data_IF_496047834278
#
_entry.id   IF_496047834278
#
_cell.length_a   1.000
_cell.length_b   1.000
_cell.length_c   1.000
_cell.angle_alpha   90.00
_cell.angle_beta   90.00
_cell.angle_gamma   90.00
#
_symmetry.space_group_name_H-M   'P 1'
#
loop_
_entity.id
_entity.type
_entity.pdbx_description
1 polymer ?
#
# COMPACT_ATOMS: atom_id res chain seq x y z
N UNK A 1 -56.42 27.04 34.77
CA UNK A 1 -57.02 25.67 35.40
C UNK A 1 -56.51 24.65 34.35
N UNK A 2 -55.63 24.26 34.52
CA UNK A 2 -55.04 22.57 35.25
C UNK A 2 -53.47 22.32 34.55
N UNK A 3 -52.83 22.60 35.77
CA UNK A 3 -51.86 21.94 36.50
C UNK A 3 -50.66 21.26 35.83
N UNK A 4 -49.59 21.65 36.01
CA UNK A 4 -48.34 21.22 35.46
C UNK A 4 -47.64 20.45 36.42
N UNK A 5 -47.41 19.05 36.17
CA UNK A 5 -46.59 18.32 37.67
C UNK A 5 -45.19 18.40 37.04
N UNK A 6 -43.98 18.91 37.72
CA UNK A 6 -43.06 18.76 37.80
C UNK A 6 -42.54 17.40 38.01
N UNK A 7 -41.91 16.54 38.03
CA UNK A 7 -41.09 15.37 38.75
C UNK A 7 -40.12 15.53 38.67
N UNK A 8 -39.74 16.16 40.09
CA UNK A 8 -38.11 15.89 40.56
C UNK A 8 -37.48 14.85 40.68
N UNK A 9 -36.46 15.06 39.82
CA UNK A 9 -35.27 13.69 40.21
C UNK A 9 -34.53 14.27 41.03
N UNK A 10 -34.88 13.89 42.20
CA UNK A 10 -33.37 13.96 42.96
C UNK A 10 -31.98 13.41 43.05
N UNK A 11 -31.29 13.58 42.68
CA UNK A 11 -29.83 12.58 42.12
C UNK A 11 -29.34 12.98 43.55
N UNK A 12 -29.33 11.57 44.53
CA UNK A 12 -28.29 11.55 45.43
C UNK A 12 -27.32 11.65 45.41
N UNK A 13 -25.92 12.11 45.99
CA UNK A 13 -24.64 12.39 45.74
C UNK A 13 -24.39 12.11 46.86
N UNK A 14 -24.28 11.02 47.45
CA UNK A 14 -23.40 10.71 48.69
C UNK A 14 -23.23 9.16 48.37
N UNK A 15 -21.82 9.03 47.76
CA UNK A 15 -21.56 7.64 48.01
C UNK A 15 -20.03 7.65 48.07
N UNK A 16 -19.09 7.44 49.58
CA UNK A 16 -17.69 7.67 49.41
C UNK A 16 -16.65 6.55 48.84
N UNK A 17 -16.10 6.40 48.13
CA UNK A 17 -15.36 5.43 47.78
C UNK A 17 -14.52 4.40 48.94
N UNK A 18 -14.76 3.40 48.35
CA UNK A 18 -14.72 2.16 48.67
C UNK A 18 -12.99 1.56 48.66
N UNK A 19 -12.00 2.25 49.47
CA UNK A 19 -11.14 2.17 49.55
C UNK A 19 -10.20 -0.02 49.09
N UNK A 20 -9.69 0.44 47.56
CA UNK A 20 -9.43 -1.51 47.31
C UNK A 20 -7.68 -1.04 48.51
N UNK A 21 -7.15 -2.20 49.22
CA UNK A 21 -6.14 -2.40 49.50
C UNK A 21 -4.69 -2.62 48.34
N UNK A 22 -3.92 -2.29 48.10
CA UNK A 22 -2.44 -2.16 47.92
C UNK A 22 -1.63 -3.34 47.66
N UNK A 23 -1.28 -4.42 46.61
CA UNK A 23 -0.79 -5.50 46.91
C UNK A 23 0.55 -5.39 47.37
N UNK A 24 1.20 -6.04 48.87
CA UNK A 24 2.21 -6.28 49.22
C UNK A 24 3.27 -6.63 48.74
N UNK A 25 4.23 -5.95 48.15
CA UNK A 25 5.63 -6.34 47.01
C UNK A 25 6.32 -7.07 49.05
N UNK A 26 6.80 -8.59 48.59
CA UNK A 26 7.00 -9.21 49.96
C UNK A 26 8.72 -9.36 49.14
N UNK A 27 9.69 -9.35 48.65
CA UNK A 27 10.58 -9.85 48.31
C UNK A 27 11.47 -10.75 49.51
N UNK A 28 11.35 -11.85 49.20
CA UNK A 28 12.71 -12.90 50.10
C UNK A 28 14.07 -12.84 49.17
N UNK A 29 15.17 -12.93 49.42
CA UNK A 29 16.32 -12.81 48.89
C UNK A 29 16.89 -14.36 49.79
N UNK A 30 16.97 -15.22 48.63
CA UNK A 30 17.95 -16.46 48.92
C UNK A 30 18.87 -16.30 48.04
N UNK A 31 20.09 -16.73 49.08
CA UNK A 31 21.34 -16.50 48.57
C UNK A 31 21.55 -18.38 48.63
N UNK A 32 22.50 -19.32 47.63
CA UNK A 32 22.47 -20.48 48.27
C UNK A 32 23.40 -20.20 46.80
N UNK A 33 25.14 -20.66 47.73
CA UNK A 33 26.73 -20.35 47.14
C UNK A 33 26.95 -21.93 46.55
N UNK A 34 27.46 -21.45 45.55
CA UNK A 34 29.21 -22.40 45.38
C UNK A 34 28.78 -23.92 44.77
N UNK A 35 29.29 -24.19 43.88
CA UNK A 35 29.16 -26.02 43.37
C UNK A 35 30.20 -25.47 41.98
N UNK A 36 31.63 -25.09 42.12
CA UNK A 36 32.82 -25.66 41.34
C UNK A 36 32.78 -27.21 40.84
N UNK A 37 32.91 -27.53 39.57
CA UNK A 37 33.90 -28.67 39.56
C UNK A 37 34.01 -28.75 38.15
N UNK A 38 35.59 -28.42 37.65
CA UNK A 38 36.07 -28.73 36.78
C UNK A 38 36.33 -29.63 35.91
N UNK A 39 35.72 -30.32 35.07
CA UNK A 39 36.49 -31.81 34.11
C UNK A 39 36.55 -31.26 32.94
N UNK A 40 37.50 -31.63 32.22
CA UNK A 40 37.98 -31.17 30.69
C UNK A 40 37.88 -32.59 30.32
N UNK A 41 37.35 -33.12 29.43
CA UNK A 41 37.66 -34.37 28.47
C UNK A 41 37.75 -33.90 27.15
N UNK A 42 38.73 -33.60 26.37
CA UNK A 42 38.69 -33.35 25.35
C UNK A 42 38.48 -35.13 24.10
N UNK A 43 37.47 -34.79 23.38
CA UNK A 43 37.11 -35.52 22.55
C UNK A 43 37.23 -35.10 21.22
N UNK A 44 37.60 -34.75 20.38
CA UNK A 44 37.97 -34.62 18.82
C UNK A 44 37.00 -35.45 18.16
N UNK A 45 35.64 -34.36 17.89
CA UNK A 45 34.83 -35.14 16.76
C UNK A 45 34.81 -34.23 15.49
N UNK A 46 35.49 -34.32 14.48
CA UNK A 46 35.85 -33.54 12.81
C UNK A 46 34.13 -33.72 13.07
N UNK A 47 33.53 -32.73 13.01
CA UNK A 47 32.12 -32.64 12.20
C UNK A 47 32.66 -32.14 10.88
N UNK A 48 32.49 -33.26 9.86
CA UNK A 48 32.34 -32.39 8.52
C UNK A 48 31.23 -32.05 8.21
N UNK A 49 31.13 -30.41 8.21
CA UNK A 49 29.63 -29.69 7.73
C UNK A 49 29.65 -29.99 6.29
N UNK A 50 28.84 -30.77 6.12
CA UNK A 50 28.46 -31.17 4.16
C UNK A 50 27.19 -29.85 4.52
N UNK A 51 27.48 -28.71 3.89
CA UNK A 51 26.89 -27.58 3.49
C UNK A 51 25.68 -28.30 2.62
N UNK A 52 25.16 -29.28 2.58
CA UNK A 52 23.64 -29.53 1.24
C UNK A 52 23.07 -28.49 1.22
N UNK A 53 23.84 -27.28 0.56
CA UNK A 53 22.37 -26.24 0.46
C UNK A 53 21.21 -27.33 -0.47
N UNK A 54 20.14 -27.88 -0.12
CA UNK A 54 19.15 -27.92 -0.91
C UNK A 54 18.30 -26.91 -0.92
N UNK A 55 18.23 -26.87 -1.88
CA UNK A 55 17.18 -25.40 -2.78
C UNK A 55 16.13 -25.42 -1.94
N UNK A 56 15.67 -24.51 -1.46
CA UNK A 56 14.63 -24.62 -0.61
C UNK A 56 13.50 -23.85 -1.67
N UNK A 57 12.89 -24.35 -2.24
CA UNK A 57 11.91 -24.05 -3.22
C UNK A 57 11.02 -22.98 -2.27
N UNK A 58 11.60 -22.05 -2.52
CA UNK A 58 10.92 -20.27 -2.00
C UNK A 58 9.61 -20.44 -2.34
N UNK A 59 8.92 -21.14 -1.87
CA UNK A 59 7.32 -21.03 -2.62
C UNK A 59 7.43 -19.11 -1.92
N UNK A 60 6.82 -18.59 -3.22
CA UNK A 60 7.06 -16.53 -3.51
C UNK A 60 6.10 -16.68 -2.12
N UNK A 61 6.30 -16.13 -1.15
CA UNK A 61 6.20 -15.10 -0.50
C UNK A 61 5.61 -14.12 -1.33
N UNK A 62 4.34 -14.06 -1.96
CA UNK A 62 3.98 -12.87 -2.48
C UNK A 62 3.64 -11.49 -1.28
N UNK A 63 4.98 -11.09 -1.77
CA UNK A 63 4.57 -10.19 -0.16
C UNK A 63 3.39 -9.18 -0.21
N UNK A 64 2.44 -9.05 0.58
CA UNK A 64 1.32 -8.04 0.91
C UNK A 64 1.74 -6.82 -0.17
N UNK A 65 1.18 -6.79 -1.21
CA UNK A 65 0.94 -5.52 -1.75
C UNK A 65 -0.12 -4.76 -2.41
N UNK A 66 -0.19 -3.27 -2.13
CA UNK A 66 -1.75 -3.17 -3.09
C UNK A 66 -1.83 -3.92 -4.36
N UNK A 67 -2.71 -3.82 -5.37
CA UNK A 67 -2.35 -3.54 -6.93
C UNK A 67 -2.17 -2.46 -7.24
N UNK A 68 -0.91 -2.40 -8.01
CA UNK A 68 -0.17 -1.38 -8.62
C UNK A 68 0.27 -1.53 -10.05
N UNK A 69 0.27 -0.47 -11.15
CA UNK A 69 0.98 -0.14 -12.50
C UNK A 69 -0.31 -0.86 -13.42
N UNK A 70 -0.03 -1.70 -14.42
CA UNK A 70 -0.68 -2.05 -15.22
C UNK A 70 -0.93 -3.32 -15.11
N UNK A 71 -0.01 -4.37 -14.33
CA UNK A 71 -0.44 -5.68 -14.05
C UNK A 71 -2.23 -5.90 -14.08
N UNK A 72 -2.75 -7.29 -14.07
CA UNK A 72 -3.89 -8.16 -14.29
C UNK A 72 -3.69 -8.75 -13.53
N UNK A 73 -4.61 -8.55 -12.52
CA UNK A 73 -4.64 -9.40 -11.50
C UNK A 73 -6.02 -11.03 -12.42
N UNK A 74 -6.85 -11.89 -11.11
CA UNK A 74 -7.30 -12.97 -11.61
C UNK A 74 -7.97 -12.99 -10.12
N UNK A 75 -9.10 -13.02 -9.93
CA UNK A 75 -9.85 -13.49 -8.48
C UNK A 75 -11.44 -13.65 -8.83
N UNK A 76 -12.04 -13.59 -7.65
CA UNK A 76 -13.41 -13.55 -7.15
C UNK A 76 -13.94 -12.50 -6.98
N UNK A 77 -14.97 -11.85 -6.95
CA UNK A 77 -15.70 -11.09 -6.29
C UNK A 77 -17.03 -11.72 -5.80
N UNK A 78 -17.43 -10.86 -4.52
CA UNK A 78 -18.79 -10.89 -3.77
C UNK A 78 -18.95 -9.41 -3.34
N UNK A 79 -20.59 -9.49 -2.92
CA UNK A 79 -20.71 -7.97 -2.36
C UNK A 79 -21.13 -7.64 -0.77
N UNK A 80 -20.71 -6.57 -0.73
CA UNK A 80 -21.29 -6.29 0.68
C UNK A 80 -22.17 -4.65 0.57
N UNK A 81 -22.77 -4.22 2.07
CA UNK A 81 -23.48 -2.86 2.22
C UNK A 81 -22.78 -2.13 3.29
N UNK A 82 -22.04 -1.31 2.70
CA UNK A 82 -20.98 -0.93 3.99
C UNK A 82 -22.55 0.72 5.10
N UNK A 83 -23.26 0.24 4.43
CA UNK A 83 -24.45 1.55 5.15
C UNK A 83 -24.40 3.41 5.02
N UNK A 84 -23.36 3.37 3.89
CA UNK A 84 -23.18 4.31 3.71
C UNK A 84 -21.57 4.74 4.43
N UNK A 85 -21.26 3.71 5.80
CA UNK A 85 -19.89 4.18 6.07
C UNK A 85 -18.83 4.50 5.48
N UNK A 86 -17.42 4.60 5.97
CA UNK A 86 -16.65 5.65 4.48
C UNK A 86 -15.06 4.07 4.62
N UNK A 87 -15.46 3.02 5.36
CA UNK A 87 -14.63 1.98 5.62
C UNK A 87 -13.53 2.21 6.59
N UNK A 88 -12.67 0.82 6.72
CA UNK A 88 -11.21 1.00 7.23
C UNK A 88 -10.06 1.95 6.89
N UNK A 89 -10.49 2.66 5.27
CA UNK A 89 -9.89 3.51 4.80
C UNK A 89 -10.01 5.19 5.39
N UNK A 90 -10.95 5.17 6.34
CA UNK A 90 -11.41 6.62 7.56
C UNK A 90 -11.88 7.46 6.53
N UNK A 91 -12.36 7.10 5.34
CA UNK A 91 -13.22 7.92 4.45
C UNK A 91 -14.48 8.75 5.51
N UNK A 92 -14.84 9.67 5.19
CA UNK A 92 -16.04 10.47 6.18
C UNK A 92 -17.48 9.94 5.79
N UNK A 93 -17.26 9.23 4.50
CA UNK A 93 -18.44 8.11 4.19
C UNK A 93 -17.90 7.88 2.66
N UNK A 94 -19.45 6.44 1.88
CA UNK A 94 -18.86 5.80 1.24
C UNK A 94 -19.23 7.12 0.01
N UNK A 95 -18.57 6.52 -1.06
CA UNK A 95 -18.09 7.83 -1.89
C UNK A 95 -19.94 8.22 -2.97
N UNK A 96 -20.25 8.69 -3.29
CA UNK A 96 -21.47 9.29 -3.83
C UNK A 96 -22.39 8.49 -4.68
N UNK A 97 -21.15 7.96 -5.94
CA UNK A 97 -21.76 6.98 -6.42
C UNK A 97 -21.93 5.33 -6.42
N UNK A 98 -21.65 5.44 -4.94
CA UNK A 98 -21.59 4.04 -4.44
C UNK A 98 -20.92 2.80 -5.01
N UNK A 99 -19.76 3.36 -5.86
CA UNK A 99 -18.92 1.86 -6.28
C UNK A 99 -17.45 2.07 -5.48
N UNK A 100 -17.61 0.96 -4.64
CA UNK A 100 -16.62 0.79 -3.66
C UNK A 100 -15.76 -0.71 -3.36
N UNK A 101 -14.87 -0.94 -3.24
CA UNK A 101 -14.24 -2.03 -2.99
C UNK A 101 -13.83 -2.66 -1.80
N UNK A 102 -13.74 -3.70 -0.85
CA UNK A 102 -13.00 -3.84 0.28
C UNK A 102 -12.09 -4.74 -0.36
N UNK A 103 -10.95 -5.10 0.25
CA UNK A 103 -9.85 -5.79 -0.17
C UNK A 103 -9.65 -6.40 0.82
N UNK A 104 -8.68 -7.91 0.57
CA UNK A 104 -8.79 -8.66 1.52
C UNK A 104 -6.78 -8.19 2.11
N UNK A 105 -6.42 -8.62 3.25
CA UNK A 105 -5.36 -8.26 4.13
C UNK A 105 -4.27 -8.06 3.15
N UNK A 106 -3.74 -9.01 2.51
CA UNK A 106 -2.85 -9.20 1.24
C UNK A 106 -2.67 -7.92 0.10
N UNK A 107 -4.08 -7.74 0.02
CA UNK A 107 -4.18 -6.17 -1.54
C UNK A 107 -4.12 -4.98 -0.57
N UNK A 108 -4.85 -5.00 0.51
CA UNK A 108 -5.25 -3.57 1.41
C UNK A 108 -3.79 -3.29 2.05
N UNK A 109 -3.44 -4.50 2.85
CA UNK A 109 -1.56 -4.02 3.07
C UNK A 109 -1.55 -3.28 4.02
N UNK A 110 -2.21 -3.51 5.32
CA UNK A 110 -2.19 -2.00 6.24
C UNK A 110 -2.29 -0.97 6.01
N UNK A 111 -3.56 -0.45 4.24
CA UNK A 111 -3.87 0.24 4.19
C UNK A 111 -2.69 1.34 3.00
N UNK A 112 -1.89 0.11 2.60
CA UNK A 112 -1.09 0.86 1.14
C UNK A 112 -1.94 1.45 0.43
N UNK A 113 -3.21 0.35 0.22
CA UNK A 113 -4.28 0.66 -1.02
C UNK A 113 -5.19 1.71 -1.07
N UNK A 114 -5.24 2.16 0.05
CA UNK A 114 -6.58 3.07 0.67
C UNK A 114 -6.38 4.06 -0.59
N UNK A 115 -7.75 4.75 -0.98
CA UNK A 115 -7.67 5.39 -2.19
C UNK A 115 -7.36 5.99 -3.47
N UNK A 116 -7.11 4.42 -3.78
CA UNK A 116 -6.81 4.27 -4.83
C UNK A 116 -7.88 3.42 -5.92
N UNK A 117 -7.74 3.27 -7.07
CA UNK A 117 -9.13 2.75 -7.81
C UNK A 117 -8.50 1.84 -8.48
N UNK A 118 -9.57 0.68 -8.75
CA UNK A 118 -9.70 -0.68 -9.84
C UNK A 118 -10.63 -0.66 -10.48
N UNK A 119 -10.26 -0.70 -11.97
CA UNK A 119 -11.04 -1.36 -13.17
C UNK A 119 -11.38 -2.65 -12.41
N UNK A 120 -12.60 -3.24 -12.28
CA UNK A 120 -12.98 -4.62 -12.13
C UNK A 120 -14.08 -5.21 -13.47
N UNK A 121 -13.29 -6.59 -14.00
CA UNK A 121 -14.28 -6.93 -15.17
C UNK A 121 -14.99 -8.27 -14.67
N UNK A 122 -15.68 -8.26 -15.01
CA UNK A 122 -16.65 -9.30 -14.90
C UNK A 122 -17.77 -10.38 -15.46
N UNK A 123 -18.71 -11.07 -15.32
CA UNK A 123 -19.40 -11.24 -16.42
C UNK A 123 -20.42 -10.41 -16.91
N UNK A 124 -20.89 -9.44 -16.92
CA UNK A 124 -21.83 -8.56 -17.33
C UNK A 124 -20.79 -7.45 -18.09
N UNK A 125 -19.69 -6.93 -17.37
CA UNK A 125 -18.95 -5.32 -18.01
C UNK A 125 -17.51 -5.44 -16.82
N UNK A 126 -17.66 -4.19 -16.89
CA UNK A 126 -16.59 -3.50 -16.15
C UNK A 126 -17.04 -2.08 -15.30
N UNK A 127 -16.51 -2.34 -14.08
CA UNK A 127 -17.27 -0.97 -13.22
C UNK A 127 -15.38 -0.61 -12.74
N UNK A 128 -15.31 1.26 -12.03
CA UNK A 128 -14.47 1.39 -11.68
C UNK A 128 -14.92 1.69 -10.58
N UNK A 129 -13.72 1.04 -9.06
CA UNK A 129 -14.59 1.35 -8.14
C UNK A 129 -13.04 1.89 -7.29
N UNK A 130 -13.49 2.83 -5.97
CA UNK A 130 -12.49 3.42 -5.22
C UNK A 130 -12.31 2.36 -4.02
N UNK A 131 -10.78 2.24 -3.89
CA UNK A 131 -10.48 1.41 -2.70
C UNK A 131 -10.78 1.82 -1.37
N UNK A 132 -11.54 1.22 -0.35
CA UNK A 132 -12.02 2.40 0.38
C UNK A 132 -12.08 1.33 2.02
N UNK A 133 -12.32 0.20 1.87
CA UNK A 133 -12.42 -0.61 2.90
C UNK A 133 -11.75 -2.18 3.12
N UNK A 134 -11.75 -2.56 4.16
CA UNK A 134 -10.75 -4.05 4.33
C UNK A 134 -11.94 -4.85 4.62
N UNK A 135 -11.86 -6.15 3.90
CA UNK A 135 -12.40 -7.41 3.77
C UNK A 135 -11.26 -8.14 4.56
N UNK A 136 -10.97 -8.75 6.18
CA UNK A 136 -10.30 -9.36 6.75
C UNK A 136 -10.34 -10.77 6.45
N UNK A 137 -11.56 -11.71 6.19
CA UNK A 137 -11.77 -12.89 5.88
C UNK A 137 -11.32 -12.77 4.55
N UNK A 138 -11.31 -12.00 3.39
CA UNK A 138 -11.12 -12.32 2.36
C UNK A 138 -9.59 -13.34 1.91
N UNK A 139 -9.46 -14.32 1.44
CA UNK A 139 -8.04 -14.52 0.75
C UNK A 139 -7.73 -13.68 -0.73
N UNK A 140 -5.97 -14.05 -0.67
CA UNK A 140 -5.52 -13.08 -1.72
C UNK A 140 -6.67 -13.23 -3.13
N UNK A 141 -6.58 -12.09 -3.98
CA UNK A 141 -7.64 -12.14 -5.20
C UNK A 141 -9.48 -12.13 -4.40
N UNK A 142 -9.30 -12.41 -3.32
CA UNK A 142 -11.37 -11.51 -3.63
C UNK A 142 -11.23 -10.57 -2.96
N UNK A 143 -12.30 -9.82 -3.88
CA UNK A 143 -13.03 -8.24 -3.80
C UNK A 143 -13.80 -8.40 -3.55
N UNK A 144 -14.26 -7.58 -2.30
CA UNK A 144 -15.73 -7.33 -1.65
C UNK A 144 -16.37 -6.20 -1.97
N UNK A 145 -17.05 -6.04 -3.20
CA UNK A 145 -17.56 -4.83 -3.84
C UNK A 145 -18.72 -4.16 -2.91
N UNK A 146 -19.28 -3.23 -3.42
CA UNK A 146 -20.80 -2.37 -2.87
C UNK A 146 -21.22 -3.25 -3.89
N UNK A 147 -22.44 -3.50 -3.68
CA UNK A 147 -24.07 -3.77 -4.06
C UNK A 147 -23.92 -3.26 -5.30
N UNK A 148 -23.93 -2.05 -5.45
CA UNK A 148 -24.29 -1.43 -6.51
C UNK A 148 -23.16 -1.52 -7.58
N UNK A 149 -21.61 -1.94 -7.47
CA UNK A 149 -20.60 -1.67 -7.76
C UNK A 149 -20.53 -3.16 -8.82
N UNK A 150 -20.59 -4.53 -7.56
CA UNK A 150 -21.18 -5.85 -7.83
C UNK A 150 -22.50 -6.03 -9.04
N UNK A 151 -23.65 -5.35 -9.15
CA UNK A 151 -24.72 -5.18 -10.23
C UNK A 151 -24.07 -5.02 -11.71
N UNK A 152 -23.15 -4.20 -11.63
CA UNK A 152 -22.40 -3.77 -12.77
C UNK A 152 -21.65 -4.66 -13.82
N UNK A 153 -21.18 -5.79 -12.90
CA UNK A 153 -20.40 -6.33 -13.38
C UNK A 153 -20.81 -8.09 -13.32
N UNK A 154 -22.04 -8.58 -12.69
CA UNK A 154 -22.82 -9.46 -12.71
C UNK A 154 -24.47 -9.67 -12.10
N UNK A 155 -25.04 -10.80 -12.26
CA UNK A 155 -26.11 -10.53 -11.62
C UNK A 155 -25.85 -10.69 -10.01
N UNK A 156 -26.51 -9.63 -9.39
CA UNK A 156 -26.31 -10.66 -7.59
C UNK A 156 -26.58 -11.39 -7.32
N UNK A 157 -28.19 -11.85 -7.79
CA UNK A 157 -28.44 -13.58 -7.48
C UNK A 157 -26.97 -14.29 -7.48
N UNK A 158 -26.34 -14.49 -8.18
CA UNK A 158 -25.15 -15.29 -8.48
C UNK A 158 -24.25 -15.34 -7.02
N UNK A 159 -24.14 -13.97 -6.44
CA UNK A 159 -23.63 -13.68 -4.68
C UNK A 159 -21.83 -13.89 -5.06
N UNK A 160 -21.71 -14.80 -5.70
CA UNK A 160 -19.99 -14.57 -6.23
C UNK A 160 -19.83 -14.93 -7.83
N UNK A 161 -18.57 -14.30 -8.16
CA UNK A 161 -18.17 -14.25 -9.43
C UNK A 161 -16.56 -14.15 -9.63
N UNK A 162 -16.39 -14.91 -10.68
CA UNK A 162 -15.07 -14.70 -10.99
C UNK A 162 -14.60 -13.44 -12.15
N UNK A 163 -13.27 -12.78 -11.31
CA UNK A 163 -13.40 -11.39 -12.02
C UNK A 163 -11.73 -11.33 -12.51
N UNK A 164 -11.32 -10.50 -13.25
CA UNK A 164 -9.95 -9.98 -13.62
C UNK A 164 -10.54 -8.36 -12.81
N UNK A 165 -8.65 -7.93 -12.42
CA UNK A 165 -9.21 -6.54 -11.89
C UNK A 165 -7.27 -5.88 -12.22
N UNK A 166 -7.43 -4.81 -12.53
CA UNK A 166 -6.30 -4.04 -12.40
C UNK A 166 -6.32 -2.75 -11.67
N UNK A 167 -5.28 -2.08 -11.11
CA UNK A 167 -4.89 -0.49 -10.98
C UNK A 167 -5.50 0.24 -11.87
N UNK A 168 -6.25 1.11 -11.56
CA UNK A 168 -6.34 2.65 -12.39
C UNK A 168 -5.16 3.80 -12.26
N UNK A 169 -3.79 4.08 -12.82
CA UNK A 169 -3.07 5.47 -13.00
C UNK A 169 -3.85 6.38 -13.06
N UNK A 170 -3.59 7.19 -11.95
CA UNK A 170 -3.68 8.51 -12.76
C UNK A 170 -5.34 8.98 -12.64
N UNK A 171 -6.60 8.35 -11.77
CA UNK A 171 -7.26 8.17 -12.44
C UNK A 171 -8.40 9.82 -12.24
N UNK A 172 -9.54 10.17 -12.97
CA UNK A 172 -10.52 11.09 -12.61
C UNK A 172 -10.07 11.56 -11.02
N UNK A 173 -10.15 12.63 -10.97
CA UNK A 173 -10.19 13.06 -9.23
C UNK A 173 -11.50 14.11 -9.36
N UNK A 174 -11.98 13.59 -8.04
CA UNK A 174 -13.60 14.35 -7.94
C UNK A 174 -13.01 15.74 -7.25
N UNK A 175 -11.84 16.55 -6.81
CA UNK A 175 -11.80 17.63 -6.70
C UNK A 175 -10.45 17.58 -6.03
N UNK A 176 -9.72 18.85 -5.12
CA UNK A 176 -8.48 19.00 -4.86
C UNK A 176 -8.51 18.00 -3.39
N UNK A 177 -7.07 18.00 -3.42
CA UNK A 177 -6.62 17.16 -1.80
C UNK A 177 -7.89 17.63 -0.86
N UNK A 178 -7.89 17.05 -0.32
CA UNK A 178 -8.68 17.28 1.40
C UNK A 178 -7.95 16.34 2.33
N UNK A 179 -7.74 17.61 3.59
CA UNK A 179 -6.90 16.97 4.95
C UNK A 179 -8.36 16.67 5.79
N UNK A 180 -7.90 15.80 6.94
CA UNK A 180 -8.32 15.47 8.07
C UNK A 180 -7.21 15.05 9.15
N UNK A 181 -7.65 16.44 10.20
CA UNK A 181 -6.76 15.95 11.64
C UNK A 181 -7.53 15.11 12.33
N UNK A 182 -6.88 13.86 12.62
CA UNK A 182 -7.46 13.08 13.65
C UNK A 182 -8.57 13.78 14.88
N UNK A 183 -9.40 13.14 15.36
CA UNK A 183 -10.05 13.67 16.50
C UNK A 183 -8.75 12.85 17.31
N UNK A 184 -8.75 13.86 18.75
CA UNK A 184 -7.81 13.71 19.86
C UNK A 184 -6.34 14.12 19.52
N UNK A 185 -6.12 14.37 18.41
CA UNK A 185 -4.89 15.14 17.83
C UNK A 185 -4.38 16.34 18.34
N UNK A 186 -3.34 16.80 18.63
CA UNK A 186 -2.59 17.79 19.51
C UNK A 186 -1.20 18.24 19.15
N UNK A 187 -0.75 19.20 19.58
CA UNK A 187 0.70 19.74 19.40
C UNK A 187 1.66 18.46 20.00
N UNK A 188 1.27 17.42 20.45
CA UNK A 188 2.06 16.56 21.00
C UNK A 188 1.69 15.28 20.10
N UNK A 189 0.91 14.96 19.46
CA UNK A 189 0.32 14.07 19.17
C UNK A 189 -0.27 14.03 17.50
N UNK A 190 0.19 13.75 16.37
CA UNK A 190 -0.57 14.49 15.22
C UNK A 190 -0.69 13.12 14.32
N UNK A 191 -1.99 13.11 13.70
CA UNK A 191 -2.31 12.54 13.09
C UNK A 191 -3.31 13.00 11.92
N UNK A 192 -3.16 12.94 10.54
CA UNK A 192 -3.75 13.33 9.50
C UNK A 192 -4.13 12.24 8.32
N UNK A 193 -5.60 12.43 7.50
CA UNK A 193 -5.54 11.91 6.55
C UNK A 193 -6.06 12.71 5.42
N UNK A 194 -5.43 12.02 4.34
CA UNK A 194 -5.58 12.62 2.91
C UNK A 194 -6.41 12.32 2.52
N UNK A 195 -7.41 12.91 1.69
CA UNK A 195 -8.30 12.43 0.85
C UNK A 195 -8.47 12.76 -0.82
N UNK A 196 -8.82 12.44 -1.98
CA UNK A 196 -8.71 12.60 -3.14
C UNK A 196 -7.41 12.92 -3.92
N UNK A 197 -6.68 11.90 -3.52
CA UNK A 197 -5.33 11.62 -4.02
C UNK A 197 -4.97 10.64 -5.14
N UNK A 198 -6.12 9.84 -5.37
CA UNK A 198 -6.48 8.68 -6.79
C UNK A 198 -5.89 7.80 -6.70
N UNK A 199 -4.17 7.61 -6.18
CA UNK A 199 -3.36 6.83 -6.57
C UNK A 199 -3.37 6.58 -4.83
N UNK A 200 -2.71 5.50 -4.30
CA UNK A 200 -2.11 4.87 -3.06
C UNK A 200 -1.09 5.81 -2.76
N UNK A 201 -1.44 5.81 -1.74
CA UNK A 201 0.29 7.24 -1.06
C UNK A 201 1.28 6.29 -0.72
N UNK A 202 2.87 6.61 -1.09
CA UNK A 202 3.86 6.35 -0.95
C UNK A 202 4.30 6.61 0.27
N UNK A 203 3.99 8.43 0.66
CA UNK A 203 4.39 9.09 1.98
C UNK A 203 4.03 10.56 2.04
N UNK A 204 3.36 10.62 3.14
CA UNK A 204 2.84 11.84 3.84
C UNK A 204 3.96 12.73 4.72
N UNK A 205 4.68 13.64 4.36
CA UNK A 205 5.34 14.72 5.36
C UNK A 205 5.00 15.71 5.85
N UNK A 206 5.06 16.24 6.64
CA UNK A 206 4.34 17.72 7.79
C UNK A 206 5.82 18.76 7.68
N UNK A 207 5.47 19.93 7.98
CA UNK A 207 6.33 20.96 8.67
C UNK A 207 5.74 21.68 8.97
N UNK A 208 5.83 23.26 9.79
CA UNK A 208 5.22 23.74 10.17
C UNK A 208 5.62 25.21 9.47
N UNK A 209 7.07 25.77 9.37
CA UNK A 209 7.60 26.80 8.81
C UNK A 209 8.39 26.12 7.91
N UNK A 210 8.48 26.47 6.21
CA UNK A 210 9.68 26.57 4.97
C UNK A 210 10.63 26.40 5.29
N UNK A 211 11.57 27.04 7.06
CA UNK A 211 12.89 26.53 7.16
C UNK A 211 12.83 25.45 7.92
N UNK A 212 11.78 24.66 8.55
CA UNK A 212 11.89 23.71 9.14
C UNK A 212 11.82 22.03 8.71
N UNK A 213 12.53 21.46 9.05
CA UNK A 213 13.04 19.78 8.24
C UNK A 213 11.35 19.41 7.95
N UNK A 214 11.23 18.49 7.12
CA UNK A 214 10.47 17.48 6.74
C UNK A 214 10.70 16.56 8.01
N UNK A 215 9.00 16.43 8.14
CA UNK A 215 8.52 15.02 9.76
C UNK A 215 8.04 14.39 8.54
N UNK A 216 8.67 12.58 8.86
CA UNK A 216 7.68 11.62 7.91
C UNK A 216 6.60 11.32 8.81
N UNK A 217 5.26 11.03 8.24
CA UNK A 217 4.65 10.63 8.99
C UNK A 217 4.10 8.60 8.42
N UNK A 218 4.14 8.17 9.30
CA UNK A 218 3.83 6.80 9.56
C UNK A 218 2.68 6.56 8.89
N UNK A 219 2.32 5.49 8.07
CA UNK A 219 0.59 5.28 7.67
C UNK A 219 0.47 4.25 8.76
N UNK A 220 -1.26 4.26 9.32
CA UNK A 220 -1.84 3.28 10.18
C UNK A 220 -2.16 2.43 9.33
N UNK A 221 -2.66 1.51 9.39
CA UNK A 221 -3.80 0.47 8.94
C UNK A 221 -4.92 1.10 8.53
N UNK A 222 -5.29 2.47 9.15
CA UNK A 222 -7.05 2.92 8.91
C UNK A 222 -6.78 3.90 8.13
N UNK A 223 -5.57 4.29 7.36
CA UNK A 223 -5.33 5.15 6.56
C UNK A 223 -4.83 6.96 7.06
N UNK A 224 -4.87 6.66 8.38
CA UNK A 224 -3.94 7.89 9.13
C UNK A 224 -2.55 7.53 8.83
N UNK A 225 -1.93 9.18 8.88
CA UNK A 225 -0.66 9.21 8.98
C UNK A 225 0.40 9.60 10.21
N UNK A 226 0.48 9.12 11.03
CA UNK A 226 1.03 9.77 12.27
C UNK A 226 2.28 9.97 12.32
N UNK A 227 2.29 11.19 13.49
CA UNK A 227 3.74 11.71 13.86
C UNK A 227 3.71 11.73 15.41
N UNK A 228 4.23 10.45 15.96
CA UNK A 228 3.71 10.48 17.24
C UNK A 228 4.39 11.12 18.41
N UNK A 229 5.01 11.88 18.20
CA UNK A 229 5.95 12.94 18.84
C UNK A 229 4.79 14.57 18.63
N UNK A 230 4.38 14.27 17.77
CA UNK A 230 3.22 15.56 17.26
C UNK A 230 4.24 16.44 16.52
N UNK A 231 3.30 17.18 15.74
CA UNK A 231 4.12 17.83 14.58
C UNK A 231 3.95 19.93 15.04
N UNK A 232 3.70 19.89 16.30
CA UNK A 232 3.64 21.30 17.11
C UNK A 232 2.36 22.01 16.85
N UNK A 233 1.97 23.17 16.83
CA UNK A 233 0.92 23.65 16.70
C UNK A 233 0.18 23.97 15.34
N UNK A 234 0.89 23.96 14.57
CA UNK A 234 0.34 24.21 13.03
C UNK A 234 0.33 26.20 13.06
N UNK A 235 0.14 26.53 11.67
CA UNK A 235 -0.98 25.45 10.52
C UNK A 235 0.60 24.91 9.66
N UNK A 236 0.56 24.06 9.24
CA UNK A 236 1.50 22.94 8.48
C UNK A 236 1.51 23.21 6.81
N UNK A 237 2.54 22.70 6.78
CA UNK A 237 2.33 22.25 5.20
C UNK A 237 2.58 21.00 4.82
N UNK A 238 2.32 20.10 4.36
CA UNK A 238 1.98 19.06 4.43
C UNK A 238 2.40 18.25 3.01
N UNK A 239 3.53 17.53 2.83
CA UNK A 239 4.18 16.88 1.57
C UNK A 239 3.62 15.63 0.97
N UNK A 240 2.46 15.42 0.39
CA UNK A 240 1.93 14.42 -0.19
C UNK A 240 2.87 13.50 -1.67
N UNK A 241 2.67 12.41 -1.18
CA UNK A 241 3.50 12.03 -2.66
C UNK A 241 3.36 10.07 -2.81
N UNK A 242 2.13 10.04 -4.09
CA UNK A 242 2.01 9.00 -4.28
C UNK A 242 3.02 8.02 -4.96
N UNK A 243 2.14 6.25 -5.33
CA UNK A 243 3.30 5.08 -5.36
C UNK A 243 4.29 5.59 -6.93
N UNK A 244 3.36 6.61 -8.15
CA UNK A 244 3.87 6.64 -9.13
C UNK A 244 4.43 8.33 -9.04
N UNK A 245 4.61 8.67 -8.17
CA UNK A 245 6.13 9.98 -7.94
C UNK A 245 5.21 10.82 -8.33
N UNK A 246 4.20 11.29 -8.25
CA UNK A 246 3.72 12.46 -8.06
C UNK A 246 3.38 13.43 -6.71
N UNK A 247 3.89 14.53 -6.76
CA UNK A 247 4.13 14.85 -5.26
C UNK A 247 3.74 16.59 -5.40
N UNK A 248 2.93 16.23 -4.15
CA UNK A 248 2.52 18.03 -3.99
C UNK A 248 2.58 18.53 -2.57
N UNK A 249 2.57 19.68 -2.50
CA UNK A 249 2.82 20.04 -1.00
C UNK A 249 1.61 21.37 -1.10
N UNK A 250 0.70 21.24 0.14
CA UNK A 250 -0.65 22.27 0.08
C UNK A 250 0.00 22.95 1.62
N UNK A 251 0.03 24.38 1.60
CA UNK A 251 0.18 24.76 3.07
C UNK A 251 -0.64 24.80 3.92
N UNK A 252 -0.64 25.64 5.22
CA UNK A 252 -2.10 25.98 5.83
C UNK A 252 -2.89 25.10 6.25
N UNK A 253 -2.68 24.01 6.17
CA UNK A 253 -3.55 23.30 7.25
C UNK A 253 -3.46 23.68 8.54
N UNK A 254 -4.67 23.42 9.04
CA UNK A 254 -4.72 23.69 10.61
C UNK A 254 -4.67 22.80 11.34
N UNK A 255 -4.39 22.66 12.79
CA UNK A 255 -4.49 21.88 13.92
C UNK A 255 -5.89 21.88 14.01
N UNK A 256 -7.12 21.52 13.84
CA UNK A 256 -8.42 21.52 13.53
C UNK A 256 -8.86 19.96 14.04
N UNK A 257 -8.84 19.11 15.06
CA UNK A 257 -9.15 17.61 15.41
C UNK A 257 -10.87 17.49 14.24
N UNK A 258 -10.84 16.68 14.03
CA UNK A 258 -12.39 16.21 13.33
C UNK A 258 -13.06 17.10 12.32
N UNK A 259 -12.51 17.87 11.79
CA UNK A 259 -12.90 19.34 10.76
C UNK A 259 -12.15 18.82 9.25
N UNK A 260 -13.06 18.71 8.19
CA UNK A 260 -12.20 18.86 7.09
C UNK A 260 -11.58 19.72 6.32
N UNK A 261 -10.78 19.86 5.86
CA UNK A 261 -9.93 21.05 5.70
C UNK A 261 -9.97 20.47 3.70
N UNK A 262 -10.43 21.53 2.73
CA UNK A 262 -10.02 21.46 1.11
C UNK A 262 -9.13 22.71 0.97
N UNK A 263 -8.20 21.90 -0.05
CA UNK A 263 -7.42 22.82 -0.42
C UNK A 263 -7.37 23.17 -1.89
N UNK A 264 -6.90 23.74 -2.86
CA UNK A 264 -7.01 23.94 -4.02
C UNK A 264 -6.04 23.55 -4.65
N UNK A 265 -5.01 22.59 -4.44
CA UNK A 265 -4.28 21.34 -4.70
C UNK A 265 -4.97 20.39 -5.49
N UNK A 266 -4.44 19.76 -6.76
CA UNK A 266 -5.08 18.22 -7.40
C UNK A 266 -3.69 17.94 -7.05
N UNK A 267 -3.46 16.37 -6.52
CA UNK A 267 -2.32 15.35 -6.66
C UNK A 267 -1.38 15.35 -8.08
N UNK A 268 -2.60 15.60 -9.20
CA UNK A 268 -2.09 15.70 -10.36
C UNK A 268 -3.06 16.28 -11.17
N UNK A 269 -2.59 16.86 -12.81
CA UNK A 269 -3.50 17.26 -13.62
C UNK A 269 -4.82 16.54 -14.39
N UNK A 270 -5.68 16.89 -14.51
CA UNK A 270 -6.84 15.92 -15.35
C UNK A 270 -6.51 15.74 -16.57
N UNK A 271 -6.12 14.23 -17.03
CA UNK A 271 -5.54 13.21 -18.14
C UNK A 271 -4.07 13.47 -18.37
N UNK A 272 -3.42 13.44 -17.36
CA UNK A 272 -2.06 13.28 -17.03
C UNK A 272 -1.99 11.72 -16.93
N UNK A 273 -2.23 11.43 -18.57
CA UNK A 273 -1.74 9.91 -18.08
C UNK A 273 -0.50 9.38 -18.08
N UNK A 274 -0.30 8.49 -17.40
CA UNK A 274 1.26 7.79 -17.11
C UNK A 274 2.64 8.75 -18.40
N UNK A 275 3.12 9.76 -17.89
CA UNK A 275 4.27 9.91 -18.49
C UNK A 275 5.20 8.78 -17.92
N UNK A 276 5.27 7.71 -18.54
CA UNK A 276 6.89 6.89 -18.76
C UNK A 276 7.78 7.71 -18.58
N UNK A 277 8.38 7.62 -18.05
CA UNK A 277 9.55 7.68 -16.80
C UNK A 277 10.58 7.85 -18.31
N UNK A 278 10.84 9.03 -19.11
CA UNK A 278 11.82 9.12 -20.06
C UNK A 278 12.97 8.42 -19.42
N UNK A 279 13.96 7.12 -19.99
CA UNK A 279 14.89 6.96 -19.76
C UNK A 279 15.93 7.66 -20.27
N UNK A 280 16.88 8.49 -19.19
CA UNK A 280 17.58 9.13 -19.48
C UNK A 280 18.11 9.24 -20.52
N UNK A 281 18.09 10.27 -21.68
CA UNK A 281 18.73 10.38 -22.84
C UNK A 281 20.42 10.05 -22.12
N UNK A 282 20.90 8.96 -22.81
CA UNK A 282 21.79 8.81 -22.64
C UNK A 282 22.90 10.17 -23.38
N UNK A 283 23.87 10.51 -23.09
CA UNK A 283 24.89 11.51 -23.99
C UNK A 283 25.03 11.24 -24.85
N UNK A 284 24.85 11.08 -26.44
CA UNK A 284 25.15 11.27 -27.61
C UNK A 284 26.69 11.65 -27.70
N UNK A 285 27.42 10.31 -27.47
CA UNK A 285 28.90 11.38 -27.65
C UNK A 285 29.22 11.71 -29.82
N UNK A 286 28.80 13.32 -29.14
CA UNK A 286 29.44 13.63 -30.73
C UNK A 286 30.79 12.76 -31.26
N UNK A 287 31.07 12.15 -31.79
CA UNK A 287 32.10 11.71 -33.01
C UNK A 287 32.40 12.72 -33.75
N UNK A 288 33.59 13.79 -34.29
CA UNK A 288 34.17 14.44 -35.54
C UNK A 288 33.92 13.72 -36.26
N UNK A 289 33.65 14.15 -37.68
CA UNK A 289 33.11 13.83 -38.69
C UNK A 289 34.27 13.63 -39.42
N UNK A 290 34.94 12.65 -40.00
CA UNK A 290 36.14 12.39 -40.85
C UNK A 290 35.94 12.74 -42.48
N UNK A 291 36.09 13.52 -42.99
CA UNK A 291 36.16 13.41 -44.49
C UNK A 291 36.72 12.66 -45.18
N UNK A 292 35.87 11.98 -46.38
CA UNK A 292 36.60 11.05 -47.52
C UNK A 292 37.26 11.62 -48.68
N UNK A 293 38.69 11.14 -48.51
CA UNK A 293 39.25 12.11 -49.80
C UNK A 293 38.88 10.56 -50.80
N UNK A 294 38.40 11.42 -51.96
CA UNK A 294 38.32 10.06 -53.22
C UNK A 294 39.67 9.65 -53.53
N UNK A 295 39.81 8.29 -53.57
CA UNK A 295 40.91 7.70 -54.56
C UNK A 295 40.57 6.41 -55.10
N UNK A 296 40.13 6.47 -56.78
CA UNK A 296 40.66 5.52 -57.66
C UNK A 296 40.88 4.28 -57.52
N UNK A 297 39.64 3.46 -58.49
CA UNK A 297 40.16 2.31 -59.07
C UNK A 297 40.83 0.92 -59.86
N UNK A 298 40.32 0.01 -59.37
CA UNK A 298 40.11 -1.15 -60.20
C UNK A 298 39.77 -2.62 -59.75
N UNK A 299 39.44 -2.96 -60.24
CA UNK A 299 39.36 -4.29 -61.49
C UNK A 299 39.43 -5.71 -60.74
N UNK A 300 38.55 -6.55 -60.45
CA UNK A 300 38.68 -7.90 -61.45
C UNK A 300 39.12 -9.13 -60.88
N UNK A 301 37.91 -9.83 -60.72
CA UNK A 301 37.89 -11.27 -61.32
C UNK A 301 37.74 -12.07 -60.39
N UNK A 302 36.59 -12.36 -60.27
CA UNK A 302 36.03 -14.45 -60.45
C UNK A 302 36.09 -15.39 -60.13
N UNK A 303 35.36 -16.50 -59.09
CA UNK A 303 35.09 -17.57 -59.48
C UNK A 303 35.74 -18.47 -58.31
N UNK A 304 34.87 -18.86 -57.22
CA UNK A 304 34.43 -20.31 -57.77
C UNK A 304 33.80 -21.11 -56.80
N UNK A 305 32.28 -21.40 -56.87
CA UNK A 305 32.22 -22.72 -55.99
C UNK A 305 32.20 -23.35 -54.82
N UNK A 306 30.96 -23.15 -54.32
CA UNK A 306 30.33 -24.23 -52.83
C UNK A 306 31.18 -25.87 -53.15
N UNK A 307 30.93 -26.75 -52.17
CA UNK A 307 29.63 -26.82 -51.29
C UNK A 307 29.87 -27.00 -49.67
N UNK A 308 28.34 -27.22 -49.37
CA UNK A 308 27.99 -28.01 -47.86
C UNK A 308 28.90 -29.12 -47.43
N UNK A 309 28.59 -29.20 -46.05
CA UNK A 309 28.21 -29.99 -45.00
C UNK A 309 27.75 -29.86 -43.36
N UNK A 310 26.57 -30.38 -43.57
CA UNK A 310 25.69 -30.12 -42.88
C UNK A 310 26.06 -31.27 -41.22
N UNK A 311 25.82 -30.71 -40.12
CA UNK A 311 26.14 -31.64 -38.95
C UNK A 311 25.17 -31.29 -38.02
N UNK A 312 24.54 -31.39 -36.88
CA UNK A 312 23.65 -31.17 -36.29
C UNK A 312 23.42 -30.45 -34.72
N UNK A 313 23.14 -29.82 -34.35
CA UNK A 313 23.09 -28.83 -33.00
C UNK A 313 22.10 -29.94 -32.30
N UNK A 314 22.25 -30.65 -31.39
CA UNK A 314 21.76 -31.66 -30.51
C UNK A 314 21.16 -30.60 -29.27
N UNK A 315 20.07 -30.67 -29.61
CA UNK A 315 19.23 -29.75 -27.66
C UNK A 315 19.95 -30.58 -26.61
N UNK A 316 19.81 -29.73 -25.68
CA UNK A 316 19.84 -29.96 -24.54
C UNK A 316 19.07 -28.57 -23.67
N UNK A 317 18.08 -28.74 -23.25
CA UNK A 317 17.40 -27.88 -22.88
C UNK A 317 15.80 -29.20 -22.55
N UNK A 318 16.07 -30.28 -22.13
CA UNK A 318 14.89 -30.74 -21.09
C UNK A 318 15.01 -31.61 -20.26
N UNK A 319 15.62 -30.71 -18.86
CA UNK A 319 15.62 -31.84 -17.64
C UNK A 319 15.73 -30.95 -16.30
N UNK A 320 14.38 -30.46 -16.17
CA UNK A 320 14.66 -29.83 -14.46
C UNK A 320 12.81 -29.27 -14.38
N UNK A 321 11.78 -30.17 -14.99
CA UNK A 321 10.68 -29.59 -14.78
C UNK A 321 9.89 -31.01 -14.32
N UNK A 322 10.48 -31.56 -13.08
CA UNK A 322 9.73 -32.46 -12.46
C UNK A 322 10.73 -33.01 -10.91
N UNK A 323 10.31 -31.98 -9.76
CA UNK A 323 10.80 -32.42 -8.61
C UNK A 323 9.81 -31.81 -7.77
N UNK A 324 8.88 -31.02 -7.54
CA UNK A 324 7.77 -30.10 -7.13
C UNK A 324 6.45 -30.45 -7.13
N UNK A 325 5.68 -32.07 -7.58
CA UNK A 325 5.07 -33.03 -6.81
C UNK A 325 5.53 -33.89 -5.47
N UNK A 326 4.67 -33.66 -4.20
CA UNK A 326 4.97 -34.51 -3.56
C UNK A 326 4.22 -33.72 -2.26
#
# INVERSE_FOLDING_TARGET
MTDGSAVDINIDLDHPPEDRPAPSSGMKPWLVATGVTVLAATLGLTLTLRSGSTPACAAGRTLAAPPTGNATHTGKATFYDSKGAGGNCSNPAAPANRLYVALGPTEYSAGAACGGFLDVVGPKGTVRVLIMDQCPECEPGHLDLSREAFARIADPVQGLVPVTYRAVVNPPLPGPLTFRIKEGASQWWFAVRVGNHGNPLRSVEVRQRDSDPWQSAARQDYNYWLIASGAGPGPFNVRVTDVYGNRVTVGGIRMAPGQAQNSTVRMYAPGAATRRPSASARPSSSRPAVTPTPTRRSVEVARTSAPATDVPTTSSARANARWCEG
#
